data_IF_505622918275
#
_entry.id   IF_505622918275
#
_cell.length_a   1.000
_cell.length_b   1.000
_cell.length_c   1.000
_cell.angle_alpha   90.00
_cell.angle_beta   90.00
_cell.angle_gamma   90.00
#
_symmetry.space_group_name_H-M   'P 1'
#
loop_
_entity.id
_entity.type
_entity.pdbx_description
1 polymer ?
#
# COMPACT_ATOMS: atom_id res chain seq x y z
N UNK A 1 51.62 -37.56 33.90
CA UNK A 1 51.38 -37.50 32.56
C UNK A 1 50.17 -36.41 32.41
N UNK A 2 50.83 -35.10 32.12
CA UNK A 2 51.22 -35.05 30.87
C UNK A 2 49.66 -34.41 30.03
N UNK A 3 49.36 -32.53 30.07
CA UNK A 3 49.08 -31.86 29.46
C UNK A 3 47.27 -32.24 29.22
N UNK A 4 46.56 -31.16 28.89
CA UNK A 4 46.43 -29.95 27.85
C UNK A 4 45.89 -28.59 28.71
N UNK A 5 46.24 -27.85 28.84
CA UNK A 5 45.79 -26.27 29.31
C UNK A 5 44.98 -26.31 27.67
N UNK A 6 43.59 -26.05 28.05
CA UNK A 6 42.92 -24.96 26.86
C UNK A 6 42.42 -23.49 27.57
N UNK A 7 43.77 -22.80 27.19
CA UNK A 7 43.46 -21.54 28.12
C UNK A 7 41.99 -20.46 26.64
N UNK A 8 41.46 -19.88 27.28
CA UNK A 8 41.06 -18.60 26.31
C UNK A 8 41.50 -18.18 25.20
N UNK A 9 40.29 -17.83 23.87
CA UNK A 9 40.47 -16.79 23.40
C UNK A 9 38.47 -17.37 22.94
N UNK A 10 37.82 -15.85 23.32
CA UNK A 10 35.93 -15.08 22.80
C UNK A 10 36.87 -14.56 22.12
N UNK A 11 36.34 -15.17 20.76
CA UNK A 11 35.66 -14.09 19.71
C UNK A 11 34.21 -14.32 19.07
N UNK A 12 33.29 -13.17 19.83
CA UNK A 12 32.77 -12.52 19.50
C UNK A 12 32.07 -12.72 17.87
N UNK A 13 30.94 -12.88 17.45
CA UNK A 13 30.10 -13.33 16.60
C UNK A 13 28.58 -12.53 16.78
N UNK A 14 28.65 -11.19 17.54
CA UNK A 14 27.43 -10.71 17.55
C UNK A 14 26.91 -10.50 16.01
N UNK A 15 26.19 -11.03 15.51
CA UNK A 15 25.67 -10.88 14.66
C UNK A 15 23.96 -10.66 14.78
N UNK A 16 23.42 -9.89 15.09
CA UNK A 16 22.50 -8.70 15.24
C UNK A 16 22.86 -7.86 13.39
N UNK A 17 22.02 -9.00 12.76
CA UNK A 17 21.93 -7.95 11.42
C UNK A 17 20.53 -7.09 11.45
N UNK A 18 21.03 -6.13 11.33
CA UNK A 18 19.23 -5.23 11.81
C UNK A 18 19.12 -5.05 10.36
N UNK A 19 18.30 -5.82 9.94
CA UNK A 19 17.41 -5.84 8.85
C UNK A 19 16.31 -4.16 9.12
N UNK A 20 16.87 -3.06 8.95
CA UNK A 20 16.06 -2.23 9.33
C UNK A 20 16.32 -1.51 7.49
N UNK A 21 16.80 -2.02 6.72
CA UNK A 21 15.97 -1.84 5.42
C UNK A 21 14.45 -1.58 5.26
N UNK A 22 14.13 -0.89 6.07
CA UNK A 22 12.47 -0.74 5.32
C UNK A 22 12.52 -0.01 3.92
N UNK A 23 13.00 -0.97 3.12
CA UNK A 23 12.10 -1.14 1.73
C UNK A 23 11.04 -0.51 2.02
N UNK A 24 10.23 0.77 1.83
CA UNK A 24 9.41 1.09 1.48
C UNK A 24 9.40 0.02 -0.08
N UNK A 25 8.62 -1.61 0.14
CA UNK A 25 7.81 -2.02 -0.70
C UNK A 25 6.64 -0.65 -0.91
N UNK A 26 6.80 -0.53 -2.09
CA UNK A 26 5.76 -0.20 -2.50
C UNK A 26 5.26 -1.41 -3.19
N UNK A 27 4.19 -2.05 -2.17
CA UNK A 27 3.09 -3.18 -2.31
C UNK A 27 2.69 -2.80 -3.21
N UNK A 28 3.03 -3.40 -3.88
CA UNK A 28 1.51 -3.84 -4.82
C UNK A 28 1.28 -4.80 -4.33
N UNK A 29 0.09 -4.20 -2.65
CA UNK A 29 -0.55 -5.86 -2.25
C UNK A 29 -1.32 -5.71 -3.33
N UNK A 30 -2.16 -6.04 -3.87
CA UNK A 30 -3.13 -7.11 -4.30
C UNK A 30 -3.55 -8.11 -3.20
N UNK A 31 -3.98 -7.29 -2.01
CA UNK A 31 -4.78 -7.92 -1.03
C UNK A 31 -5.88 -6.73 -0.63
N UNK A 32 -7.21 -7.07 -1.52
CA UNK A 32 -8.04 -6.55 -0.50
C UNK A 32 -8.70 -7.63 0.14
N UNK A 33 -8.17 -6.77 1.66
CA UNK A 33 -8.45 -7.37 2.83
C UNK A 33 -9.67 -6.25 3.67
N UNK A 34 -10.43 -6.07 3.91
CA UNK A 34 -11.96 -5.48 4.30
C UNK A 34 -11.14 -4.38 5.88
N UNK A 35 -11.60 -3.21 5.94
CA UNK A 35 -11.60 -2.59 7.20
C UNK A 35 -10.12 -2.67 7.96
N UNK A 36 -9.44 -0.91 7.79
CA UNK A 36 -8.33 -0.42 8.14
C UNK A 36 -9.20 0.83 8.25
N UNK A 37 -9.68 1.70 9.64
CA UNK A 37 -9.74 2.89 9.67
C UNK A 37 -8.65 3.85 8.73
N UNK A 38 -8.83 3.68 8.10
CA UNK A 38 -7.34 4.71 6.98
C UNK A 38 -7.35 6.05 7.07
N UNK A 39 -6.74 6.86 7.70
CA UNK A 39 -6.52 8.19 7.84
C UNK A 39 -5.52 8.06 6.90
N UNK A 40 -6.06 9.48 5.96
CA UNK A 40 -5.62 9.72 4.97
C UNK A 40 -5.17 10.86 5.36
N UNK A 41 -3.62 11.27 4.90
CA UNK A 41 -3.18 12.83 5.02
C UNK A 41 -3.89 13.40 4.10
N UNK A 42 -4.71 14.94 4.75
CA UNK A 42 -5.16 16.05 4.51
C UNK A 42 -3.57 16.66 3.57
N UNK A 43 -2.84 16.83 3.32
CA UNK A 43 -2.08 17.03 2.31
C UNK A 43 -2.43 16.73 0.42
N UNK A 44 -2.34 18.12 -0.28
CA UNK A 44 -3.16 18.18 -1.53
C UNK A 44 -1.95 17.14 -2.51
N UNK A 45 -2.25 16.14 -3.36
CA UNK A 45 -0.91 15.54 -4.28
C UNK A 45 -2.14 15.38 -5.06
N UNK A 46 -2.54 15.94 -6.21
CA UNK A 46 -3.84 15.22 -6.79
C UNK A 46 -3.87 14.37 -7.72
N UNK A 47 -4.46 13.31 -8.34
CA UNK A 47 -5.05 12.44 -8.75
C UNK A 47 -5.82 12.29 -9.66
N UNK A 48 -5.70 11.63 -10.96
CA UNK A 48 -7.14 11.65 -11.61
C UNK A 48 -7.70 9.79 -11.30
N UNK A 49 -8.59 9.30 -11.01
CA UNK A 49 -8.90 7.94 -10.62
C UNK A 49 -10.49 7.96 -11.50
N UNK A 50 -10.85 6.75 -11.39
CA UNK A 50 -12.02 6.28 -12.05
C UNK A 50 -12.84 5.64 -10.61
N UNK A 51 -14.25 6.09 -10.07
CA UNK A 51 -14.77 5.93 -9.37
C UNK A 51 -15.80 4.27 -9.74
N UNK A 52 -15.82 3.32 -8.80
CA UNK A 52 -16.59 2.08 -8.43
C UNK A 52 -17.78 2.42 -9.53
N UNK A 53 -18.39 1.80 -9.64
CA UNK A 53 -19.18 1.23 -10.61
C UNK A 53 -20.56 1.70 -9.33
N UNK A 54 -21.81 2.47 -9.76
CA UNK A 54 -22.98 1.96 -8.44
C UNK A 54 -23.42 0.69 -8.71
N UNK A 55 -24.30 0.36 -7.81
CA UNK A 55 -25.12 -0.99 -7.54
C UNK A 55 -26.28 -0.53 -8.64
N UNK A 56 -26.48 -1.53 -9.18
CA UNK A 56 -27.49 -1.66 -9.91
C UNK A 56 -28.89 -2.38 -9.24
N UNK A 57 -29.64 -1.55 -9.45
CA UNK A 57 -31.25 -2.11 -8.94
C UNK A 57 -31.26 -2.78 -9.34
N UNK A 58 -32.02 -4.42 -8.91
CA UNK A 58 -32.42 -5.32 -9.73
C UNK A 58 -33.53 -5.78 -11.01
N UNK A 59 -33.11 -6.13 -11.55
CA UNK A 59 -33.94 -5.98 -13.43
C UNK A 59 -33.54 -5.07 -13.83
N UNK A 60 -32.56 -4.49 -14.03
CA UNK A 60 -31.82 -3.49 -14.59
C UNK A 60 -30.25 -3.46 -14.97
N UNK A 61 -30.21 -3.43 -16.54
CA UNK A 61 -28.71 -3.39 -16.83
C UNK A 61 -28.41 -1.92 -16.80
N UNK A 62 -27.48 -1.85 -15.47
CA UNK A 62 -26.80 -0.49 -15.64
C UNK A 62 -24.95 -0.84 -16.28
N UNK A 63 -25.01 -1.61 -16.39
CA UNK A 63 -23.62 -2.03 -17.75
C UNK A 63 -23.45 -0.88 -18.47
N UNK A 64 -24.22 0.04 -18.87
CA UNK A 64 -23.94 1.65 -19.53
C UNK A 64 -23.75 2.58 -18.78
N UNK A 65 -23.64 2.51 -17.71
CA UNK A 65 -23.18 4.42 -16.74
C UNK A 65 -21.98 3.90 -16.72
N UNK A 66 -20.73 3.61 -16.86
CA UNK A 66 -19.64 3.71 -16.66
C UNK A 66 -19.14 5.46 -16.11
N UNK A 67 -18.96 5.63 -14.63
CA UNK A 67 -18.80 7.43 -14.57
C UNK A 67 -17.73 7.31 -14.94
N UNK A 68 -17.73 9.05 -14.87
CA UNK A 68 -16.73 9.75 -15.39
C UNK A 68 -15.58 9.65 -14.19
N UNK A 69 -14.11 9.79 -14.96
CA UNK A 69 -12.79 10.07 -14.47
C UNK A 69 -13.53 11.59 -13.11
N UNK A 70 -12.94 11.54 -12.13
CA UNK A 70 -13.01 12.47 -11.26
C UNK A 70 -11.03 12.64 -11.01
N UNK A 71 -11.24 13.79 -10.43
CA UNK A 71 -10.00 14.29 -9.43
C UNK A 71 -9.88 13.97 -8.15
N UNK A 72 -9.15 13.33 -7.33
CA UNK A 72 -9.19 13.19 -6.11
C UNK A 72 -7.65 14.04 -5.23
N UNK A 73 -8.38 14.46 -4.25
CA UNK A 73 -6.98 15.43 -3.29
C UNK A 73 -5.81 14.74 -3.43
N UNK A 74 -5.83 13.17 -3.38
CA UNK A 74 -4.82 12.88 -2.79
C UNK A 74 -5.22 11.11 -3.13
N UNK A 75 -3.81 9.93 -3.73
CA UNK A 75 -3.92 8.59 -3.66
C UNK A 75 -4.65 8.30 -2.74
N UNK A 76 -4.49 8.71 -1.25
CA UNK A 76 -4.99 8.12 -0.17
C UNK A 76 -6.85 7.66 -0.39
N UNK A 77 -7.07 9.22 -0.51
CA UNK A 77 -8.63 9.31 -0.66
C UNK A 77 -9.18 8.84 -1.99
N UNK A 78 -8.60 8.68 -2.87
CA UNK A 78 -8.87 7.89 -4.04
C UNK A 78 -9.30 5.93 -3.67
N UNK A 79 -8.41 5.79 -3.07
CA UNK A 79 -8.26 4.57 -2.53
C UNK A 79 -9.41 4.06 -1.62
N UNK A 80 -9.39 4.79 -0.75
CA UNK A 80 -10.62 5.32 0.61
C UNK A 80 -11.93 4.79 -0.58
N UNK A 81 -11.91 6.14 -1.19
CA UNK A 81 -13.60 6.11 -2.08
C UNK A 81 -13.22 4.65 -3.03
N UNK A 82 -12.79 3.59 -3.38
CA UNK A 82 -12.33 2.12 -4.36
C UNK A 82 -12.41 2.61 -5.35
N UNK A 83 -11.59 4.17 -5.88
CA UNK A 83 -11.78 4.47 -7.13
C UNK A 83 -10.17 3.72 -7.40
N UNK A 84 -10.30 3.30 -9.53
CA UNK A 84 -8.90 2.81 -9.38
C UNK A 84 -8.20 4.19 -10.32
N UNK A 85 -7.03 4.38 -10.01
CA UNK A 85 -6.09 4.92 -10.34
C UNK A 85 -5.87 5.20 -11.97
N UNK A 86 -5.80 6.97 -12.44
CA UNK A 86 -5.71 6.68 -14.00
C UNK A 86 -4.11 7.38 -14.15
N UNK A 87 -4.55 8.21 -13.85
CA UNK A 87 -2.89 9.22 -13.65
C UNK A 87 -2.83 10.19 -12.48
N UNK A 88 -1.82 10.97 -12.30
CA UNK A 88 -1.21 12.09 -11.44
C UNK A 88 -1.85 13.23 -11.98
N UNK A 89 -1.91 13.76 -11.09
CA UNK A 89 -2.77 15.44 -11.76
C UNK A 89 -4.65 15.11 -12.13
N UNK A 90 -4.88 16.80 -12.51
CA UNK A 90 -6.07 16.52 -13.41
C UNK A 90 -6.35 15.42 -13.91
N UNK A 91 -7.59 15.39 -14.52
CA UNK A 91 -8.66 14.50 -15.21
C UNK A 91 -8.53 15.36 -16.68
N UNK A 92 -7.74 15.84 -16.84
CA UNK A 92 -7.23 16.37 -18.71
C UNK A 92 -6.48 15.48 -19.58
#
# INVERSE_FOLDING_TARGET
>A
MKKLLIILIPFILASCGDDTRSRKVSSSSNTASPLTNTQCSQAYDPVCGQPPMPLCPPGIFCAMVMPAPVVYDNQCLMEKAGAAFIKKGACQ
#
